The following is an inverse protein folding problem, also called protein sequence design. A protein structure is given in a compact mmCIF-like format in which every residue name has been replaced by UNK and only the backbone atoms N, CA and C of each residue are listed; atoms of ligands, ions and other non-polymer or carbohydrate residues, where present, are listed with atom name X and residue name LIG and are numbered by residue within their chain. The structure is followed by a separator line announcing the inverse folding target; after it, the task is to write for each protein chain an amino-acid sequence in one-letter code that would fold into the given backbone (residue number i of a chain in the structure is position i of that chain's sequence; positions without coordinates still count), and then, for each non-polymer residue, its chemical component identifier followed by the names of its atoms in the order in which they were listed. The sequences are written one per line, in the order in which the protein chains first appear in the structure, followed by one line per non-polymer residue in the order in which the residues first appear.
data_IF_988643692674
#
_entry.id   IF_988643692674
#
_cell.length_a   1.000
_cell.length_b   1.000
_cell.length_c   1.000
_cell.angle_alpha   90.00
_cell.angle_beta   90.00
_cell.angle_gamma   90.00
#
_symmetry.space_group_name_H-M   'P 1'
#
loop_
_entity.id
_entity.type
_entity.pdbx_description
1 polymer ?
#
# COMPACT_ATOMS: atom_id res chain seq x y z
N UNK A 1 -5.61 -2.51 -10.00
CA UNK A 1 -7.11 -2.51 -9.20
C UNK A 1 -7.57 -1.39 -9.32
N UNK A 2 -8.47 -1.03 -8.55
CA UNK A 2 -9.29 0.41 -8.52
C UNK A 2 -8.78 1.59 -8.32
N UNK A 3 -7.96 1.29 -7.69
CA UNK A 3 -6.71 2.98 -7.06
C UNK A 3 -5.60 3.54 -7.92
N UNK A 4 -5.46 2.22 -8.91
CA UNK A 4 -4.56 2.88 -10.01
C UNK A 4 -5.49 3.46 -11.04
N UNK A 5 -6.62 3.03 -11.17
CA UNK A 5 -7.29 3.86 -12.20
C UNK A 5 -7.77 4.93 -11.54
N UNK A 6 -8.39 5.40 -10.77
CA UNK A 6 -8.51 6.42 -9.68
C UNK A 6 -7.38 7.47 -9.48
N UNK A 7 -6.38 6.87 -9.38
CA UNK A 7 -4.51 7.68 -9.38
C UNK A 7 -4.45 8.60 -10.53
N UNK A 8 -5.21 7.39 -11.79
CA UNK A 8 -4.74 7.82 -13.30
C UNK A 8 -5.69 9.61 -13.26
N UNK A 9 -7.17 9.19 -12.83
CA UNK A 9 -8.17 9.83 -13.32
C UNK A 9 -8.07 11.28 -12.86
N UNK A 10 -7.54 11.00 -11.28
CA UNK A 10 -7.29 12.46 -10.79
C UNK A 10 -5.78 12.78 -10.98
N UNK A 11 -4.45 12.68 -11.84
CA UNK A 11 -3.66 13.33 -12.00
C UNK A 11 -3.49 14.67 -12.68
N UNK A 12 -2.71 15.47 -12.22
CA UNK A 12 -2.68 16.88 -12.83
C UNK A 12 -3.58 17.55 -11.57
N UNK A 13 -4.84 16.94 -11.39
CA UNK A 13 -5.93 17.54 -10.32
C UNK A 13 -5.62 17.34 -9.24
N UNK A 14 -5.07 16.21 -8.40
CA UNK A 14 -5.17 15.90 -7.05
C UNK A 14 -3.24 14.96 -6.79
N UNK A 15 -2.92 15.18 -6.02
CA UNK A 15 -1.90 14.07 -5.05
C UNK A 15 -2.31 12.92 -4.36
N UNK A 16 -2.39 11.50 -5.00
CA UNK A 16 -2.38 10.46 -4.97
C UNK A 16 -1.20 9.98 -4.24
N UNK A 17 -1.65 9.55 -2.48
CA UNK A 17 -0.10 8.70 -2.14
C UNK A 17 -0.98 7.64 -1.39
N UNK A 18 -0.89 6.88 -1.48
CA UNK A 18 -1.13 5.15 -0.47
C UNK A 18 -0.02 5.55 1.02
N UNK A 19 -0.97 5.07 1.93
CA UNK A 19 0.35 4.47 3.47
C UNK A 19 0.16 3.07 3.24
N UNK A 20 0.70 2.74 3.98
CA UNK A 20 1.05 1.35 5.14
C UNK A 20 0.30 1.43 6.19
N UNK A 21 -0.90 0.65 6.36
CA UNK A 21 -1.39 0.47 7.41
C UNK A 21 -1.29 -1.12 7.49
N UNK A 22 -0.66 -1.69 8.13
CA UNK A 22 0.08 -2.96 8.62
C UNK A 22 -1.18 -3.31 9.87
N UNK A 23 -2.42 -4.15 9.89
CA UNK A 23 -2.95 -4.70 10.68
C UNK A 23 -2.62 -5.62 11.85
N UNK A 24 -2.68 -5.56 13.06
CA UNK A 24 -1.89 -7.05 13.51
C UNK A 24 -2.42 -7.91 14.08
N UNK A 25 -4.12 -8.12 13.04
CA UNK A 25 -4.87 -9.30 12.59
C UNK A 25 -4.12 -10.36 11.64
N UNK A 26 -3.39 -9.57 10.67
CA UNK A 26 -2.72 -10.20 9.76
C UNK A 26 -1.30 -10.28 10.16
N UNK A 27 -0.70 -11.67 10.00
CA UNK A 27 0.33 -11.75 10.51
C UNK A 27 1.91 -11.70 9.64
N UNK A 28 1.42 -11.86 8.18
CA UNK A 28 2.68 -11.08 7.28
C UNK A 28 2.18 -9.57 6.79
N UNK A 29 1.09 -8.93 7.76
CA UNK A 29 0.84 -7.57 6.90
C UNK A 29 2.18 -6.52 7.03
N UNK A 30 3.14 -6.74 8.07
CA UNK A 30 3.90 -6.00 8.38
C UNK A 30 5.46 -6.51 7.33
N UNK A 31 5.64 -7.46 7.05
CA UNK A 31 6.47 -8.06 5.47
C UNK A 31 5.85 -7.66 4.29
N UNK A 32 5.00 -7.82 4.38
CA UNK A 32 3.94 -7.46 3.10
C UNK A 32 4.21 -5.56 2.91
N UNK A 33 3.84 -4.82 4.09
CA UNK A 33 4.40 -3.71 3.92
C UNK A 33 6.09 -3.19 3.63
N UNK A 34 6.86 -3.99 4.53
CA UNK A 34 7.98 -4.10 3.82
C UNK A 34 8.64 -4.12 2.53
N UNK A 35 7.91 -5.24 1.61
CA UNK A 35 8.04 -4.89 0.61
C UNK A 35 7.61 -4.00 -0.28
N UNK A 36 6.45 -3.91 -0.04
CA UNK A 36 5.66 -2.63 -0.73
C UNK A 36 6.55 -1.02 -0.43
N UNK A 37 7.34 -0.77 0.63
CA UNK A 37 8.24 0.21 1.22
C UNK A 37 9.70 0.09 0.19
N UNK A 38 10.53 -0.98 0.43
CA UNK A 38 10.99 -1.63 -0.51
C UNK A 38 10.94 -1.71 -1.68
N UNK A 39 10.19 -1.70 -2.28
CA UNK A 39 10.04 -1.34 -4.25
C UNK A 39 9.40 -0.05 -4.14
N UNK A 40 8.92 1.04 -3.48
CA UNK A 40 8.97 2.43 -3.33
C UNK A 40 10.46 3.11 -3.61
N UNK A 41 11.86 2.61 -2.59
CA UNK A 41 12.65 3.25 -2.87
C UNK A 41 13.34 2.75 -4.28
N UNK A 42 12.55 2.21 -5.00
CA UNK A 42 13.31 1.80 -6.37
C UNK A 42 12.10 2.55 -7.74
N UNK A 43 11.49 3.07 -7.18
CA UNK A 43 9.83 3.68 -7.74
C UNK A 43 8.55 2.65 -8.77
N UNK A 44 8.68 1.27 -7.49
CA UNK A 44 7.68 0.44 -8.06
C UNK A 44 6.84 0.27 -7.29
N UNK A 45 6.09 1.32 -5.91
CA UNK A 45 5.33 1.47 -4.86
C UNK A 45 4.18 0.65 -5.87
N UNK A 46 3.36 1.13 -6.18
CA UNK A 46 1.72 0.34 -6.55
C UNK A 46 2.07 -1.02 -7.31
N UNK A 47 3.08 -1.27 -8.02
CA UNK A 47 3.36 -2.83 -8.90
C UNK A 47 3.64 -3.39 -7.70
N UNK A 48 4.31 -3.30 -7.26
CA UNK A 48 4.52 -4.20 -5.59
C UNK A 48 3.29 -4.75 -5.11
N UNK A 49 2.77 -3.71 -4.37
CA UNK A 49 1.24 -3.43 -4.05
C UNK A 49 0.37 -4.53 -4.97
N UNK A 50 -0.01 -4.20 -6.17
CA UNK A 50 -0.65 -4.77 -6.69
C UNK A 50 -0.76 -6.39 -6.53
N UNK A 51 0.37 -6.29 -7.25
CA UNK A 51 1.44 -7.76 -7.05
C UNK A 51 1.17 -8.60 -5.59
N UNK A 52 1.29 -8.25 -4.80
CA UNK A 52 0.97 -8.71 -3.39
C UNK A 52 -0.39 -8.90 -3.39
N UNK A 53 -1.62 -8.18 -3.72
CA UNK A 53 -2.62 -8.29 -3.81
C UNK A 53 -3.48 -9.38 -4.61
N UNK A 54 -2.99 -9.22 -6.12
CA UNK A 54 -3.25 -10.57 -6.85
C UNK A 54 -2.49 -12.06 -6.39
N UNK A 55 -1.68 -11.98 -5.43
CA UNK A 55 -1.08 -13.09 -4.93
C UNK A 55 -1.19 -13.68 -3.43
N UNK A 56 -2.25 -12.55 -3.00
CA UNK A 56 -2.35 -12.66 -1.50
C UNK A 56 -2.61 -14.04 -0.92
N UNK A 57 -3.26 -15.18 -1.61
CA UNK A 57 -3.47 -16.60 -1.16
C UNK A 57 -2.21 -17.45 -1.37
N UNK A 58 -1.13 -16.98 -1.74
CA UNK A 58 0.12 -17.49 -1.88
C UNK A 58 1.16 -16.91 -0.59
N UNK A 59 0.78 -15.84 0.26
CA UNK A 59 1.82 -15.45 0.99
C UNK A 59 0.73 -15.18 2.54
N UNK A 60 -0.14 -15.01 2.51
CA UNK A 60 -1.12 -14.82 3.63
C UNK A 60 -0.62 -16.01 4.95
N UNK A 61 -0.87 -17.11 4.24
CA UNK A 61 -1.04 -18.26 5.52
C UNK A 61 -0.11 -18.44 5.61
N UNK A 62 1.73 -18.14 5.15
CA UNK A 62 2.86 -18.71 5.25
C UNK A 62 3.22 -18.39 6.97
N UNK A 63 3.41 -19.05 7.48
CA UNK A 63 3.69 -19.09 9.40
C UNK A 63 4.95 -20.02 9.58
N UNK A 64 5.37 -19.15 10.58
CA UNK A 64 6.97 -19.46 11.16
C UNK A 64 8.34 -19.86 10.25
N UNK A 65 7.57 -19.31 8.63
CA UNK A 65 8.78 -19.41 7.51
C UNK A 65 9.03 -18.38 6.97
N UNK A 66 9.38 -17.40 7.70
CA UNK A 66 10.28 -15.73 7.59
C UNK A 66 10.99 -15.79 6.16
N UNK A 67 11.91 -16.95 6.01
CA UNK A 67 13.22 -16.54 4.94
C UNK A 67 12.24 -17.50 3.68
N UNK A 68 10.98 -18.28 3.54
CA UNK A 68 10.43 -18.47 2.44
C UNK A 68 9.48 -17.69 1.91
N UNK A 69 9.17 -16.64 2.94
CA UNK A 69 7.80 -15.20 2.56
C UNK A 69 8.74 -14.35 2.27
N UNK A 70 10.05 -14.15 2.45
CA UNK A 70 10.98 -13.29 2.06
C UNK A 70 11.53 -13.57 0.50
N UNK A 71 11.76 -14.99 0.23
CA UNK A 71 12.05 -15.57 -1.02
C UNK A 71 11.09 -15.38 -1.81
N UNK A 72 10.10 -15.81 -1.31
CA UNK A 72 8.76 -15.21 -2.63
C UNK A 72 8.71 -13.66 -2.82
N UNK A 73 8.59 -12.69 -2.02
CA UNK A 73 9.04 -11.11 -2.39
C UNK A 73 10.13 -10.98 -3.10
N UNK A 74 11.08 -11.39 -3.21
CA UNK A 74 12.56 -11.21 -3.78
C UNK A 74 12.12 -12.22 -5.22
N UNK A 75 11.51 -12.89 -5.23
CA UNK A 75 11.08 -13.15 -6.79
C UNK A 75 9.99 -12.29 -7.63
N UNK A 76 8.92 -11.44 -6.67
CA UNK A 76 7.82 -10.81 -6.95
C UNK A 76 8.93 -9.41 -7.69
N UNK A 77 9.99 -8.96 -6.71
CA UNK A 77 10.92 -7.89 -6.76
C UNK A 77 11.35 -8.53 -8.59
N UNK A 78 12.06 -9.31 -8.53
CA UNK A 78 12.72 -9.52 -9.88
C UNK A 78 11.85 -9.44 -10.68
N UNK A 79 11.02 -10.34 -10.61
CA UNK A 79 9.52 -10.16 -11.65
C UNK A 79 9.24 -8.52 -12.02
N UNK A 80 9.10 -7.64 -11.27
CA UNK A 80 8.82 -7.04 -11.51
C UNK A 80 10.39 -5.62 -12.11
N UNK A 81 11.11 -6.24 -12.04
CA UNK A 81 12.69 -5.54 -12.61
C UNK A 81 13.61 -5.17 -11.47
N UNK A 82 13.13 -4.85 -10.40
CA UNK A 82 13.55 -4.02 -9.37
C UNK A 82 15.07 -4.96 -9.44
N UNK A 83 16.23 -3.71 -8.75
CA UNK A 83 17.47 -4.24 -8.03
C UNK A 83 16.98 -5.00 -6.64
N UNK A 84 17.42 -6.68 -7.07
CA UNK A 84 17.00 -7.69 -6.00
C UNK A 84 17.87 -7.32 -4.52
N UNK A 85 19.23 -7.36 -4.62
CA UNK A 85 20.12 -6.93 -3.83
C UNK A 85 19.70 -5.57 -3.11
N UNK A 86 19.66 -4.76 -3.99
CA UNK A 86 18.48 -3.97 -2.92
C UNK A 86 17.59 -3.75 -2.37
N UNK A 87 16.70 -4.43 -3.40
CA UNK A 87 15.70 -4.97 -2.27
C UNK A 87 15.48 -5.53 -1.48
N UNK A 88 16.44 -6.67 -0.92
CA UNK A 88 16.59 -7.52 -0.14
C UNK A 88 17.29 -6.33 0.52
N UNK A 89 18.42 -5.63 0.76
CA UNK A 89 18.63 -5.15 1.51
C UNK A 89 17.77 -3.77 2.69
N UNK A 90 16.98 -3.26 1.32
CA UNK A 90 15.92 -2.22 1.75
C UNK A 90 14.74 -2.97 2.79
N UNK A 91 14.43 -4.39 2.22
CA UNK A 91 13.40 -5.04 3.23
C UNK A 91 13.12 -5.01 4.43
N UNK A 92 14.78 -5.18 5.27
CA UNK A 92 15.19 -5.17 6.51
C UNK A 92 15.44 -3.85 7.07
N UNK A 93 16.01 -2.75 6.43
CA UNK A 93 16.28 -1.65 6.98
C UNK A 93 15.64 -0.97 8.16
N UNK A 94 16.21 -0.49 8.83
CA UNK A 94 15.16 0.14 10.03
C UNK A 94 14.56 1.08 9.49
N UNK A 95 15.41 2.06 8.45
CA UNK A 95 14.30 3.46 7.93
C UNK A 95 13.21 2.99 7.21
N UNK A 96 13.12 1.76 6.22
CA UNK A 96 12.27 1.10 5.82
C UNK A 96 10.63 0.88 7.03
N UNK A 97 11.22 0.13 8.16
CA UNK A 97 10.62 -0.06 9.20
C UNK A 97 9.79 1.52 9.72
N UNK A 98 10.57 2.61 9.99
CA UNK A 98 10.10 3.96 10.72
C UNK A 98 9.27 4.24 9.48
N UNK A 99 9.35 4.33 8.29
CA UNK A 99 8.33 5.18 7.18
C UNK A 99 7.22 4.41 7.63
N UNK A 100 6.86 2.64 7.57
CA UNK A 100 5.85 2.04 7.46
C UNK A 100 5.18 2.35 9.20
N UNK A 101 5.93 2.67 10.04
CA UNK A 101 5.53 3.23 11.68
C UNK A 101 4.82 4.47 11.27
N UNK A 102 5.72 5.29 10.62
CA UNK A 102 4.57 6.89 10.34
C UNK A 102 3.83 6.72 9.62
N UNK A 103 3.67 6.02 8.57
CA UNK A 103 1.96 6.26 7.98
C UNK A 103 1.20 5.00 8.73
N UNK A 104 1.59 4.55 10.35
CA UNK A 104 0.70 3.77 10.90
C UNK A 104 0.09 4.74 12.10
N UNK A 105 0.75 5.46 12.26
CA UNK A 105 0.88 7.00 13.05
C UNK A 105 -0.30 7.66 12.55
N UNK A 106 0.30 7.96 11.59
CA UNK A 106 -0.56 9.21 10.46
C UNK A 106 -2.25 8.54 10.30
N UNK A 107 -2.39 7.37 9.92
CA UNK A 107 -3.30 6.57 9.73
C UNK A 107 -4.47 6.61 11.14
N UNK A 108 -3.62 6.62 12.19
CA UNK A 108 -4.35 6.30 13.36
C UNK A 108 -4.27 8.09 14.33
N UNK A 109 -3.86 8.79 13.87
CA UNK A 109 -3.98 10.14 14.14
C UNK A 109 -5.26 10.52 13.50
N UNK A 110 -5.42 10.17 12.07
CA UNK A 110 -6.55 10.94 11.32
C UNK A 110 -7.98 9.85 11.32
N UNK A 111 -7.80 8.73 12.24
CA UNK A 111 -8.88 8.32 12.70
C UNK A 111 -9.37 7.09 11.45
N UNK A 112 -8.27 6.23 10.99
CA UNK A 112 -8.37 5.45 10.08
C UNK A 112 -8.96 3.84 11.24
N UNK A 113 -10.00 3.39 11.10
CA UNK A 113 -10.27 2.37 11.87
C UNK A 113 -9.93 0.57 11.66
N UNK A 114 -9.55 0.57 9.67
CA UNK A 114 -9.72 -0.26 9.06
C UNK A 114 -9.24 -0.25 7.71
N UNK A 115 -8.70 -1.10 6.72
CA UNK A 115 -8.31 -1.15 5.49
C UNK A 115 -9.42 -2.05 4.65
N UNK A 116 -9.43 -1.22 3.27
CA UNK A 116 -8.87 0.01 2.68
C UNK A 116 -9.75 1.33 3.63
N UNK A 117 -8.71 2.22 3.47
CA UNK A 117 -9.84 3.66 4.06
C UNK A 117 -8.91 4.74 3.51
N UNK A 118 -10.02 5.34 2.98
CA UNK A 118 -9.51 6.50 2.25
C UNK A 118 -10.13 8.22 2.93
N UNK A 119 -9.40 8.74 2.42
CA UNK A 119 -9.52 10.00 2.92
C UNK A 119 -9.10 11.36 1.80
N UNK A 120 -9.17 12.45 2.58
CA UNK A 120 -9.06 13.79 1.59
C UNK A 120 -8.72 15.14 2.59
N UNK A 121 -7.53 15.52 2.33
CA UNK A 121 -6.67 16.68 3.19
C UNK A 121 -6.79 16.05 4.80
N UNK A 122 -6.48 15.00 5.24
CA UNK A 122 -6.23 14.24 6.20
C UNK A 122 -7.72 13.77 6.96
N UNK A 123 -9.25 14.28 6.10
CA UNK A 123 -10.28 13.95 6.37
C UNK A 123 -10.87 12.44 5.74
N UNK A 124 -11.16 11.50 6.56
CA UNK A 124 -11.55 10.30 6.37
C UNK A 124 -12.99 10.21 5.36
N UNK A 125 -13.07 9.22 4.46
CA UNK A 125 -13.89 9.50 3.46
C UNK A 125 -15.38 8.31 4.34
N UNK A 126 -16.53 8.26 4.51
CA UNK A 126 -16.63 7.06 5.46
C UNK A 126 -17.99 6.00 4.23
N UNK A 127 -18.04 7.47 3.20
CA UNK A 127 -19.04 7.30 1.98
C UNK A 127 -17.96 6.25 0.61
N UNK A 128 -17.10 5.90 1.21
CA UNK A 128 -16.05 5.49 -0.02
C UNK A 128 -15.55 4.00 0.21
N UNK A 129 -15.50 2.93 -0.50
CA UNK A 129 -15.17 1.56 0.39
C UNK A 129 -14.72 1.05 -1.10
N UNK A 130 -13.76 -0.39 -0.64
CA UNK A 130 -13.60 -1.58 -1.72
C UNK A 130 -14.57 -1.57 -3.03
N UNK A 131 -16.07 -1.56 -2.52
CA UNK A 131 -16.60 -1.70 -3.41
C UNK A 131 -17.15 -0.49 -3.98
N UNK A 132 -16.72 0.67 -3.89
CA UNK A 132 -16.92 2.18 -4.78
C UNK A 132 -16.01 1.84 -5.79
N UNK A 133 -16.54 2.19 -7.08
CA UNK A 133 -16.03 2.37 -8.45
C UNK A 133 -15.13 3.42 -8.76
N UNK A 134 -14.21 3.33 -9.62
CA UNK A 134 -13.00 3.97 -9.81
C UNK A 134 -13.75 5.56 -9.98
N UNK A 135 -14.83 5.37 -10.49
CA UNK A 135 -15.61 6.83 -11.18
C UNK A 135 -16.03 8.09 -10.10
N UNK A 136 -16.84 6.63 -9.43
CA UNK A 136 -17.38 7.61 -7.80
C UNK A 136 -16.18 7.95 -6.71
N UNK A 137 -15.37 7.33 -6.58
CA UNK A 137 -14.16 7.52 -5.85
C UNK A 137 -13.52 8.55 -6.29
N UNK A 138 -13.25 8.75 -8.03
CA UNK A 138 -12.55 10.33 -8.18
C UNK A 138 -13.99 11.15 -7.91
N UNK A 139 -14.59 10.79 -8.03
CA UNK A 139 -16.03 12.30 -7.79
C UNK A 139 -15.58 12.51 -6.73
N UNK A 140 -16.31 11.50 -5.02
CA UNK A 140 -16.06 12.23 -3.82
C UNK A 140 -15.20 12.32 -3.74
N UNK A 141 -13.27 12.23 -4.11
CA UNK A 141 -12.60 12.68 -3.79
C UNK A 141 -12.31 14.27 -4.32
N UNK A 142 -13.21 14.72 -5.44
CA UNK A 142 -13.01 15.96 -5.85
C UNK A 142 -13.82 16.59 -5.17
N UNK A 143 -15.21 16.13 -4.92
CA UNK A 143 -15.71 17.04 -3.70
C UNK A 143 -15.47 17.04 -2.80
N UNK A 144 -14.83 16.20 -1.97
CA UNK A 144 -14.41 16.33 -0.60
C UNK A 144 -13.01 17.36 -0.47
N UNK A 145 -12.13 17.08 -1.93
CA UNK A 145 -11.53 18.64 -1.79
C UNK A 145 -11.90 20.19 -1.82
N UNK A 146 -12.96 20.28 -2.30
CA UNK A 146 -13.71 20.95 -2.95
C UNK A 146 -13.88 21.55 -4.48
N UNK A 147 -13.61 20.29 -5.05
CA UNK A 147 -13.14 20.31 -6.88
C UNK A 147 -14.15 20.36 -7.34
N UNK A 148 -14.83 20.89 -8.67
CA UNK A 148 -15.92 20.82 -9.31
C UNK A 148 -15.68 19.53 -10.30
#
# INVERSE_FOLDING_TARGET
PTYDKVAKDLEGTMNVTVRNMPLSSHKNAVPAAQAVQAAELQGKHLEMANKLFQTQDSWKGITNKQTELRGLFLSYAQELGLDTEKFKTDLVDPKTIELIKGDFEYGQKIGVKGTPQFAVNDKPLENVDSSTSAEDMAKEFKKAAGLN
#
